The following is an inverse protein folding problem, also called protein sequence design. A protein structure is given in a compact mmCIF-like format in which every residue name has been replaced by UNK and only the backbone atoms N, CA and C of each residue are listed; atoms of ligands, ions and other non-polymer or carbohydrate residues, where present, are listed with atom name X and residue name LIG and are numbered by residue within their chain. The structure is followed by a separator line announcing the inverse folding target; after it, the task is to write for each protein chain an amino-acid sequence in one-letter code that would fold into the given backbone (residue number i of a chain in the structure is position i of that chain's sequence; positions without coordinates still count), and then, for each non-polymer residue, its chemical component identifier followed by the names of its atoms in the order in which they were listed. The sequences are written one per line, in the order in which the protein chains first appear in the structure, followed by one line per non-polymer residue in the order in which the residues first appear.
data_IF_847428631573
#
_entry.id   IF_847428631573
#
_cell.length_a   1.000
_cell.length_b   1.000
_cell.length_c   1.000
_cell.angle_alpha   90.00
_cell.angle_beta   90.00
_cell.angle_gamma   90.00
#
_symmetry.space_group_name_H-M   'P 1'
#
loop_
_entity.id
_entity.type
_entity.pdbx_description
1 polymer ?
#
# COMPACT_ATOMS: atom_id res chain seq x y z
N UNK A 1 -9.94 6.61 7.45
CA UNK A 1 -11.31 6.22 7.50
C UNK A 1 -12.24 7.49 7.43
N UNK A 2 -11.90 7.46 8.55
CA UNK A 2 -13.27 8.86 9.80
C UNK A 2 -12.64 10.29 9.01
N UNK A 3 -11.63 10.11 9.05
CA UNK A 3 -10.76 11.69 8.35
C UNK A 3 -11.33 11.88 6.39
N UNK A 4 -11.96 10.77 6.09
CA UNK A 4 -11.81 10.44 4.67
C UNK A 4 -13.57 10.71 4.36
N UNK A 5 -14.50 10.99 5.71
CA UNK A 5 -15.77 10.94 5.91
C UNK A 5 -16.64 9.52 5.56
N UNK A 6 -15.60 8.66 5.70
CA UNK A 6 -16.16 7.56 4.85
C UNK A 6 -16.71 6.80 6.55
N UNK A 7 -16.29 6.42 7.37
CA UNK A 7 -16.77 6.47 8.73
C UNK A 7 -17.24 7.20 9.19
N UNK A 8 -18.62 7.41 10.20
CA UNK A 8 -18.80 8.77 10.00
C UNK A 8 -20.35 8.15 11.37
N UNK A 9 -20.89 9.24 12.44
CA UNK A 9 -21.98 9.03 13.15
C UNK A 9 -23.17 7.56 12.87
N UNK A 10 -23.59 8.26 11.47
CA UNK A 10 -24.62 7.28 10.77
C UNK A 10 -23.95 6.05 10.20
N UNK A 11 -23.07 5.72 9.50
CA UNK A 11 -22.65 4.39 9.09
C UNK A 11 -20.87 4.21 9.96
N UNK A 12 -20.53 3.37 9.09
CA UNK A 12 -19.51 2.54 9.44
C UNK A 12 -19.58 0.97 8.60
N UNK A 13 -19.70 1.43 7.32
CA UNK A 13 -19.71 -0.05 6.35
C UNK A 13 -18.42 -0.82 6.55
N UNK A 14 -18.31 -2.47 6.46
CA UNK A 14 -17.21 -3.08 6.76
C UNK A 14 -16.60 -3.04 5.52
N UNK A 15 -15.06 -2.57 6.01
CA UNK A 15 -13.63 -2.78 4.74
C UNK A 15 -13.05 -3.61 4.67
N UNK A 16 -13.21 -4.44 3.27
CA UNK A 16 -12.02 -5.64 3.38
C UNK A 16 -11.31 -5.56 2.04
N UNK A 17 -11.16 -4.54 1.39
CA UNK A 17 -9.82 -4.26 -0.05
C UNK A 17 -8.65 -3.83 0.87
N UNK A 18 -7.70 -4.07 -0.12
CA UNK A 18 -6.51 -3.44 0.17
C UNK A 18 -6.16 -2.09 -0.17
N UNK A 19 -7.38 -1.95 -1.33
CA UNK A 19 -7.22 -0.58 -1.33
C UNK A 19 -8.41 0.53 -1.37
N UNK A 20 -8.41 1.48 -1.65
CA UNK A 20 -9.64 2.24 -1.42
C UNK A 20 -9.47 3.84 -2.11
N UNK A 21 -9.98 3.74 -3.23
CA UNK A 21 -10.04 4.96 -4.59
C UNK A 21 -11.48 6.26 -3.33
N UNK A 22 -10.76 7.34 -3.12
CA UNK A 22 -11.46 8.21 -2.54
C UNK A 22 -11.78 9.81 -3.76
N UNK A 23 -13.04 9.23 -4.68
CA UNK A 23 -13.13 9.88 -5.68
C UNK A 23 -13.32 11.68 -5.44
N UNK A 24 -13.97 11.69 -4.53
CA UNK A 24 -14.04 13.27 -3.85
C UNK A 24 -13.24 13.88 -3.21
N UNK A 25 -12.16 13.30 -2.87
CA UNK A 25 -10.83 13.90 -2.47
C UNK A 25 -9.71 13.79 -3.50
N UNK A 26 -10.07 13.07 -4.48
CA UNK A 26 -8.67 12.61 -5.55
C UNK A 26 -8.06 11.39 -5.05
N UNK A 27 -8.04 10.87 -4.17
CA UNK A 27 -6.99 9.82 -3.33
C UNK A 27 -7.63 8.73 -3.21
N UNK A 28 -6.33 8.11 -3.60
CA UNK A 28 -6.67 6.71 -3.36
C UNK A 28 -5.91 6.16 -2.47
N UNK A 29 -6.18 4.84 -1.06
CA UNK A 29 -5.36 4.55 -0.03
C UNK A 29 -5.16 3.20 0.04
N UNK A 30 -3.66 2.50 -0.25
CA UNK A 30 -2.92 1.67 -0.08
C UNK A 30 -3.22 1.08 1.62
N UNK A 31 -3.30 -0.03 2.19
CA UNK A 31 -3.55 -0.92 2.99
C UNK A 31 -2.88 -1.81 3.02
N UNK A 32 -1.71 -1.95 3.41
CA UNK A 32 -0.48 -2.59 3.21
C UNK A 32 -0.42 -3.85 4.49
N UNK A 33 -0.24 -4.87 4.67
CA UNK A 33 0.55 -5.59 5.34
C UNK A 33 1.71 -6.51 4.88
N UNK A 34 2.89 -6.11 5.48
CA UNK A 34 4.28 -6.53 5.06
C UNK A 34 3.99 -7.94 5.32
N UNK A 35 4.02 -8.34 6.56
CA UNK A 35 3.91 -10.05 6.91
C UNK A 35 2.19 -10.61 6.66
N UNK A 36 2.24 -11.21 5.36
CA UNK A 36 1.62 -12.30 5.49
C UNK A 36 1.36 -13.44 5.89
N UNK A 37 1.39 -13.78 7.47
CA UNK A 37 2.12 -14.69 7.57
C UNK A 37 1.79 -16.00 7.25
N UNK A 38 3.09 -16.93 6.94
CA UNK A 38 3.40 -18.24 5.75
C UNK A 38 2.45 -19.83 6.64
N UNK A 39 1.60 -19.98 5.78
CA UNK A 39 1.48 -21.32 5.64
C UNK A 39 1.73 -22.19 4.79
N UNK A 40 1.70 -21.38 3.74
CA UNK A 40 1.57 -22.12 2.01
C UNK A 40 2.55 -21.81 1.23
N UNK A 41 3.26 -21.02 1.20
CA UNK A 41 4.74 -20.45 0.05
C UNK A 41 6.03 -20.79 0.38
N UNK A 42 6.54 -21.10 -1.06
CA UNK A 42 8.05 -21.64 -1.19
C UNK A 42 8.84 -20.28 -0.87
N UNK A 43 10.18 -20.01 -0.38
CA UNK A 43 11.13 -19.32 -0.15
C UNK A 43 11.60 -18.21 -1.21
N UNK A 44 11.15 -19.10 -2.22
CA UNK A 44 11.61 -18.22 -4.28
C UNK A 44 10.22 -17.57 -4.53
N UNK A 45 9.54 -17.10 -4.02
CA UNK A 45 8.35 -16.03 -3.82
C UNK A 45 7.85 -14.84 -2.82
N UNK A 46 8.67 -14.67 -2.33
CA UNK A 46 8.74 -13.55 -0.75
C UNK A 46 9.11 -11.98 -1.22
N UNK A 47 8.36 -11.64 -2.62
CA UNK A 47 8.56 -10.30 -2.93
C UNK A 47 7.16 -9.44 -3.23
N UNK A 48 6.22 -9.35 -2.44
CA UNK A 48 4.95 -8.79 -2.92
C UNK A 48 4.53 -7.24 -2.16
N UNK A 49 5.23 -6.69 -0.92
CA UNK A 49 5.09 -5.48 -0.45
C UNK A 49 6.00 -5.06 0.31
N UNK A 50 6.91 -4.23 0.23
CA UNK A 50 7.84 -3.82 1.37
C UNK A 50 8.75 -2.61 1.17
N UNK A 51 9.53 -2.43 2.11
CA UNK A 51 10.39 -0.89 1.78
C UNK A 51 11.40 -1.43 1.30
N UNK A 52 12.25 -0.59 0.31
CA UNK A 52 13.16 -0.92 -0.64
C UNK A 52 14.71 0.06 -0.11
N UNK A 53 14.00 1.18 0.66
CA UNK A 53 14.43 2.59 1.54
C UNK A 53 13.94 3.13 2.55
N UNK A 54 14.55 3.82 2.92
CA UNK A 54 13.90 5.05 4.02
C UNK A 54 13.02 5.86 2.73
N UNK A 55 12.90 5.82 1.91
CA UNK A 55 11.73 6.71 0.54
C UNK A 55 11.34 5.55 -0.28
N UNK A 56 11.77 5.03 -0.67
CA UNK A 56 11.37 3.55 -2.05
C UNK A 56 10.69 2.65 -0.93
N UNK A 57 9.51 2.07 -1.46
CA UNK A 57 8.81 1.41 -1.01
C UNK A 57 7.90 0.75 -2.54
N UNK A 58 8.11 -0.48 -2.68
CA UNK A 58 7.14 -1.83 -3.69
C UNK A 58 6.21 -2.01 -2.90
N UNK A 59 4.95 -1.97 -3.67
CA UNK A 59 3.83 -2.77 -4.16
C UNK A 59 3.06 -3.45 -5.00
N UNK A 60 2.09 -4.27 -4.76
CA UNK A 60 1.85 -4.99 -5.69
C UNK A 60 0.26 -4.51 -6.14
N UNK A 61 -0.19 -4.67 -7.05
CA UNK A 61 -1.52 -4.79 -7.69
C UNK A 61 -2.14 -5.95 -6.77
N UNK A 62 -3.75 -6.05 -6.18
CA UNK A 62 -4.70 -7.44 -6.88
C UNK A 62 -4.21 -7.85 -8.35
N UNK A 63 -4.46 -9.26 -8.45
CA UNK A 63 -4.35 -10.31 -9.85
C UNK A 63 -5.12 -9.75 -11.07
N UNK A 64 -5.75 -8.89 -10.16
CA UNK A 64 -7.36 -8.96 -11.30
C UNK A 64 -7.27 -6.93 -12.21
N UNK A 65 -5.76 -6.56 -11.81
CA UNK A 65 -5.03 -5.46 -12.36
C UNK A 65 -4.30 -5.00 -13.31
N UNK A 66 -4.91 -4.86 -14.43
CA UNK A 66 -3.80 -4.49 -15.84
C UNK A 66 -2.98 -3.32 -15.70
N UNK A 67 -2.13 -3.43 -16.67
CA UNK A 67 -1.67 -1.99 -16.82
C UNK A 67 -2.34 -1.20 -17.47
N UNK A 68 -3.72 -1.22 -18.59
CA UNK A 68 -4.17 -0.47 -19.38
C UNK A 68 -5.52 -0.13 -18.37
N UNK A 69 -6.16 -0.64 -17.30
CA UNK A 69 -7.32 -0.39 -16.39
C UNK A 69 -6.95 0.84 -15.95
N UNK A 70 -8.07 1.38 -15.97
CA UNK A 70 -8.64 2.79 -15.51
C UNK A 70 -7.82 2.95 -13.93
N UNK A 71 -7.69 1.91 -13.10
CA UNK A 71 -6.66 1.85 -11.93
C UNK A 71 -5.57 2.57 -12.10
N UNK A 72 -4.78 1.36 -12.50
CA UNK A 72 -3.01 1.62 -13.30
C UNK A 72 -2.97 2.59 -13.66
N UNK A 73 -4.06 2.81 -15.07
CA UNK A 73 -3.54 4.72 -15.44
C UNK A 73 -3.72 5.44 -14.86
N UNK A 74 -4.89 5.57 -13.92
CA UNK A 74 -4.44 6.23 -12.40
C UNK A 74 -3.32 6.67 -11.52
N UNK A 75 -2.66 5.50 -11.20
CA UNK A 75 -1.88 5.34 -10.43
C UNK A 75 -0.22 5.73 -11.05
N UNK A 76 -0.30 5.45 -12.58
CA UNK A 76 0.84 5.94 -13.50
C UNK A 76 0.91 7.12 -13.85
N UNK A 77 -0.61 7.84 -13.72
CA UNK A 77 -0.56 9.44 -14.32
C UNK A 77 -1.01 9.91 -13.20
N UNK A 78 -0.87 9.78 -11.72
CA UNK A 78 -1.74 10.05 -10.57
C UNK A 78 -1.16 12.00 -10.39
N UNK A 79 0.23 12.05 -10.81
CA UNK A 79 0.46 13.36 -10.80
C UNK A 79 -0.18 14.39 -11.84
N UNK A 80 -0.11 13.80 -13.00
CA UNK A 80 -0.61 14.76 -14.18
C UNK A 80 -2.26 14.89 -13.65
N UNK A 81 -3.11 14.06 -13.23
CA UNK A 81 -4.05 13.81 -13.26
C UNK A 81 -4.87 14.47 -11.79
N UNK A 82 -3.95 15.35 -10.67
CA UNK A 82 -3.92 15.67 -9.87
C UNK A 82 -3.93 15.03 -8.39
N UNK A 83 -4.32 13.69 -8.41
CA UNK A 83 -4.39 12.28 -7.78
C UNK A 83 -3.52 12.14 -6.97
N UNK A 84 -3.68 11.29 -5.34
CA UNK A 84 -2.64 11.35 -4.60
C UNK A 84 -2.72 10.00 -4.14
N UNK A 85 -1.78 9.13 -3.80
CA UNK A 85 -1.55 8.10 -3.04
C UNK A 85 -1.21 8.41 -2.22
N UNK A 86 -1.66 7.40 -0.94
CA UNK A 86 -1.96 7.32 0.46
C UNK A 86 -1.39 6.17 0.84
N UNK A 87 0.16 5.83 1.46
CA UNK A 87 0.37 4.49 2.17
C UNK A 87 0.25 4.36 3.86
N UNK A 88 -0.85 3.13 4.14
CA UNK A 88 -1.11 2.64 5.55
C UNK A 88 -0.58 1.50 5.54
N UNK A 89 0.97 1.21 6.39
CA UNK A 89 1.34 -0.06 6.43
C UNK A 89 0.80 -0.69 8.09
N UNK A 90 0.96 -1.96 8.26
CA UNK A 90 1.17 -2.66 9.22
C UNK A 90 2.17 -4.07 9.07
N UNK A 91 2.47 -4.60 9.90
CA UNK A 91 3.77 -5.40 9.68
C UNK A 91 2.72 -6.71 10.19
N UNK A 92 2.30 -6.87 10.97
CA UNK A 92 0.78 -8.37 11.19
C UNK A 92 -0.34 -8.23 11.26
N UNK A 93 -1.32 -9.15 10.27
CA UNK A 93 -2.89 -8.33 10.67
C UNK A 93 -3.27 -8.47 12.15
N UNK A 94 -2.31 -9.36 13.09
CA UNK A 94 -2.49 -9.72 14.53
C UNK A 94 -1.32 -9.04 15.12
N UNK A 95 -2.11 -8.77 15.99
CA UNK A 95 -0.12 -9.09 17.02
C UNK A 95 -1.15 -9.06 18.51
N UNK A 96 -0.24 -9.78 19.44
CA UNK A 96 -0.54 -10.07 20.58
C UNK A 96 -2.36 -10.90 20.93
N UNK A 97 -2.90 -11.03 19.35
CA UNK A 97 -4.36 -11.68 19.46
C UNK A 97 -5.12 -10.89 19.05
N UNK A 98 -4.90 -9.43 18.71
CA UNK A 98 -5.72 -8.15 18.73
C UNK A 98 -5.15 -7.49 17.52
N UNK A 99 -5.70 -6.77 16.49
CA UNK A 99 -6.03 -6.71 14.92
C UNK A 99 -4.79 -5.19 14.97
N UNK A 100 -3.64 -5.31 14.52
CA UNK A 100 -2.47 -4.62 14.53
C UNK A 100 -3.41 -3.28 13.70
N UNK A 101 -3.00 -2.16 14.12
CA UNK A 101 -3.10 -0.81 13.86
C UNK A 101 -2.26 -0.62 12.66
N UNK A 102 -2.80 -0.05 11.41
CA UNK A 102 -2.27 0.87 10.39
C UNK A 102 -1.02 2.00 10.76
N UNK A 103 0.09 2.42 10.44
CA UNK A 103 0.83 3.23 10.46
C UNK A 103 0.58 4.02 9.57
N UNK A 104 0.31 5.34 9.09
CA UNK A 104 0.82 5.81 7.94
C UNK A 104 1.92 6.46 7.38
N UNK A 105 2.42 6.20 6.73
CA UNK A 105 3.82 6.23 5.82
C UNK A 105 3.92 7.75 5.40
N UNK A 106 2.53 8.27 4.56
CA UNK A 106 2.71 9.43 4.20
C UNK A 106 2.09 9.57 2.84
N UNK A 107 1.79 10.61 1.77
CA UNK A 107 1.51 10.33 0.75
C UNK A 107 2.82 9.95 -0.16
N UNK A 108 2.50 9.12 -1.57
CA UNK A 108 3.73 8.62 -2.16
C UNK A 108 3.52 9.63 -3.72
N UNK A 109 4.41 9.24 -4.77
CA UNK A 109 4.78 9.30 -6.37
C UNK A 109 5.18 8.10 -7.05
N UNK A 110 4.89 7.88 -7.99
CA UNK A 110 5.05 7.05 -9.01
C UNK A 110 6.70 7.31 -9.29
N UNK A 111 7.19 6.16 -9.31
CA UNK A 111 8.55 6.30 -10.07
C UNK A 111 8.91 5.15 -11.20
N UNK A 112 8.36 3.65 -10.80
CA UNK A 112 8.19 3.33 -11.94
C UNK A 112 7.14 2.14 -11.94
N UNK A 113 7.00 1.27 -12.99
CA UNK A 113 6.63 -0.13 -12.64
C UNK A 113 6.67 -1.25 -13.73
N UNK A 114 6.55 -2.84 -13.62
CA UNK A 114 6.80 -3.88 -14.20
C UNK A 114 5.52 -4.75 -13.79
N UNK A 115 5.88 -5.64 -14.95
CA UNK A 115 4.90 -7.13 -15.07
C UNK A 115 3.49 -6.84 -15.24
N UNK A 116 2.46 -7.40 -15.57
CA UNK A 116 1.43 -7.07 -15.54
C UNK A 116 0.18 -8.35 -15.22
N UNK A 117 -0.67 -8.49 -14.10
CA UNK A 117 -1.48 -9.43 -13.38
C UNK A 117 -0.65 -10.14 -12.29
N UNK A 118 -0.01 -9.42 -11.55
CA UNK A 118 -0.28 -8.15 -10.51
C UNK A 118 1.05 -7.18 -11.10
N UNK A 119 0.70 -6.26 -11.52
CA UNK A 119 2.13 -5.08 -11.73
C UNK A 119 2.38 -4.45 -10.11
N UNK A 120 3.74 -4.81 -10.52
CA UNK A 120 4.88 -4.70 -9.39
C UNK A 120 4.96 -2.69 -9.28
N UNK A 121 4.82 -2.17 -8.53
CA UNK A 121 5.18 -0.30 -8.81
C UNK A 121 6.24 -0.20 -7.37
N UNK A 122 7.25 0.53 -8.20
CA UNK A 122 7.94 1.57 -6.93
C UNK A 122 7.74 2.90 -6.95
N UNK A 123 6.93 3.20 -5.46
CA UNK A 123 6.76 4.25 -4.94
C UNK A 123 7.94 5.24 -4.38
N UNK A 124 7.78 6.35 -4.30
CA UNK A 124 9.01 7.22 -3.62
C UNK A 124 7.82 7.63 -2.52
N UNK A 125 8.11 8.03 -1.01
CA UNK A 125 7.66 8.56 -0.05
C UNK A 125 7.74 10.09 -0.31
N UNK A 126 7.00 10.86 0.30
CA UNK A 126 7.56 11.90 0.36
C UNK A 126 8.04 12.20 1.82
N UNK A 127 7.87 11.75 2.90
CA UNK A 127 8.51 11.86 3.78
C UNK A 127 9.27 10.18 4.35
N UNK A 128 10.72 10.26 5.22
CA UNK A 128 11.13 9.27 5.43
C UNK A 128 10.25 8.50 6.20
N UNK A 129 10.66 6.77 5.92
CA UNK A 129 9.95 5.75 7.22
C UNK A 129 10.03 6.42 8.34
N UNK A 130 9.02 5.90 9.21
CA UNK A 130 9.19 6.52 10.59
C UNK A 130 10.39 5.55 11.15
N UNK A 131 11.10 5.88 11.93
CA UNK A 131 12.54 4.72 12.62
C UNK A 131 11.76 3.48 13.32
N UNK A 132 10.76 3.47 13.16
CA UNK A 132 9.99 1.98 14.40
C UNK A 132 10.12 1.24 13.20
N UNK A 133 9.70 1.52 11.67
CA UNK A 133 10.24 0.38 10.07
C UNK A 133 10.94 0.29 9.21
N UNK A 134 12.04 1.11 9.93
CA UNK A 134 13.27 1.20 8.97
C UNK A 134 14.22 0.05 9.51
N UNK A 135 14.17 -0.84 10.78
CA UNK A 135 14.61 -2.59 10.72
C UNK A 135 13.98 -3.09 9.97
N UNK A 136 12.69 -3.28 9.60
CA UNK A 136 11.55 -3.89 8.74
C UNK A 136 12.23 -3.76 7.01
N UNK A 137 12.66 -2.55 6.56
CA UNK A 137 12.74 -2.35 5.55
C UNK A 137 14.36 -2.98 5.08
N UNK A 138 15.12 -2.70 6.46
CA UNK A 138 16.64 -3.88 6.01
C UNK A 138 16.52 -5.00 6.15
N UNK A 139 15.51 -5.81 6.48
CA UNK A 139 15.19 -7.37 6.39
C UNK A 139 14.69 -7.45 5.04
N UNK A 140 14.09 -6.71 4.18
CA UNK A 140 13.96 -7.21 3.16
C UNK A 140 15.16 -6.81 1.55
N UNK A 141 16.63 -6.07 2.14
CA UNK A 141 17.78 -6.48 1.12
C UNK A 141 18.41 -7.03 1.88
N UNK A 142 18.69 -8.63 1.42
CA UNK A 142 19.14 -9.67 1.98
C UNK A 142 19.22 -10.64 0.68
#
# INVERSE_FOLDING_TARGET
MAAFGYYNEEKAPEFREGVRYFADKGTDIFFITLNKSDKDFSPSTLYEDYAINERLFHWQTQSRTTEGSNTAQRYIHHRRMGKRIALFVREYKKDNGYTSPFVYLGEAEYVRHEGDRPISFIWRLKEELPPMLVPVANKCIV
#
